data_IF_281543474152
#
_entry.id   IF_281543474152
#
_cell.length_a   1.000
_cell.length_b   1.000
_cell.length_c   1.000
_cell.angle_alpha   90.00
_cell.angle_beta   90.00
_cell.angle_gamma   90.00
#
_symmetry.space_group_name_H-M   'P 1'
#
loop_
_entity.id
_entity.type
_entity.pdbx_description
1 polymer ?
#
# COMPACT_ATOMS: atom_id res chain seq x y z
N UNK A 1 5.17 -7.59 14.71
CA UNK A 1 4.77 -6.37 13.76
C UNK A 1 5.55 -6.44 13.09
N UNK A 2 5.19 -6.22 11.71
CA UNK A 2 6.32 -5.97 10.45
C UNK A 2 6.18 -4.98 9.51
N UNK A 3 6.85 -3.95 9.58
CA UNK A 3 7.13 -2.40 9.08
C UNK A 3 8.16 -2.53 7.14
N UNK A 4 7.77 -2.05 6.50
CA UNK A 4 8.98 -1.42 5.70
C UNK A 4 10.34 -0.54 6.14
N UNK A 5 11.35 -0.66 5.42
CA UNK A 5 12.23 -0.09 6.11
C UNK A 5 11.94 1.90 5.77
N UNK A 6 10.39 2.00 5.46
CA UNK A 6 10.32 3.63 4.59
C UNK A 6 9.66 4.17 6.28
N UNK A 7 10.10 5.42 6.24
CA UNK A 7 10.12 6.28 7.41
C UNK A 7 8.45 6.42 7.85
N UNK A 8 7.52 6.72 6.96
CA UNK A 8 6.11 6.61 6.68
C UNK A 8 5.51 5.13 7.59
N UNK A 9 5.72 3.72 7.21
CA UNK A 9 5.38 2.83 8.03
C UNK A 9 5.83 2.68 9.09
N UNK A 10 7.26 2.83 9.68
CA UNK A 10 7.70 3.01 11.26
C UNK A 10 6.80 4.01 11.81
N UNK A 11 6.49 5.55 11.01
CA UNK A 11 5.80 6.27 11.87
C UNK A 11 4.56 5.71 12.59
N UNK A 12 3.66 5.01 11.35
CA UNK A 12 2.40 4.55 11.21
C UNK A 12 2.47 3.69 12.52
N UNK A 13 3.34 2.73 12.49
CA UNK A 13 3.02 2.02 13.41
C UNK A 13 3.77 2.36 14.88
N UNK A 14 4.37 3.40 14.80
CA UNK A 14 4.88 3.76 16.22
C UNK A 14 4.51 3.81 17.38
N UNK A 15 2.66 3.96 17.10
CA UNK A 15 2.09 3.98 18.40
C UNK A 15 0.86 2.68 18.91
N UNK A 16 1.56 1.79 17.95
CA UNK A 16 0.88 0.26 18.50
C UNK A 16 1.79 -0.03 19.28
N UNK A 17 0.98 -0.97 20.64
CA UNK A 17 1.33 -1.06 21.38
C UNK A 17 2.28 -2.33 21.71
N UNK A 18 2.88 -2.84 22.55
CA UNK A 18 3.65 -4.01 22.87
C UNK A 18 3.48 -4.75 24.51
N UNK A 19 2.33 -5.08 24.44
CA UNK A 19 2.08 -5.61 25.76
C UNK A 19 3.22 -6.60 26.09
N UNK A 20 3.61 -6.87 27.57
CA UNK A 20 4.48 -7.67 27.69
C UNK A 20 4.01 -8.67 28.57
N UNK A 21 3.82 -9.57 28.34
CA UNK A 21 3.21 -11.16 29.26
C UNK A 21 4.41 -11.60 29.99
N UNK A 22 4.02 -12.03 30.85
CA UNK A 22 4.88 -13.42 32.02
C UNK A 22 4.23 -14.21 31.87
N UNK A 23 5.34 -15.31 30.79
CA UNK A 23 5.43 -17.10 30.73
C UNK A 23 5.40 -17.54 32.40
N UNK A 24 4.98 -18.57 32.35
CA UNK A 24 4.98 -19.50 33.53
C UNK A 24 6.44 -19.58 34.19
N UNK A 25 7.18 -19.73 32.98
CA UNK A 25 8.85 -20.11 33.25
C UNK A 25 9.50 -18.44 33.99
N UNK A 26 9.05 -17.34 34.18
CA UNK A 26 9.18 -16.12 34.63
C UNK A 26 10.11 -15.33 33.32
N UNK A 27 9.96 -15.79 32.01
CA UNK A 27 10.49 -14.79 30.81
C UNK A 27 9.50 -13.80 30.35
N UNK A 28 9.79 -13.29 30.43
CA UNK A 28 8.72 -11.81 29.68
C UNK A 28 8.79 -12.05 28.20
N UNK A 29 7.10 -11.98 27.36
CA UNK A 29 7.52 -12.07 25.76
C UNK A 29 6.73 -10.95 25.56
N UNK A 30 7.18 -10.13 24.50
CA UNK A 30 6.62 -8.73 23.93
C UNK A 30 5.83 -8.88 23.01
N UNK A 31 4.79 -8.47 22.87
CA UNK A 31 3.98 -8.76 21.54
C UNK A 31 4.12 -8.09 20.66
N UNK A 32 3.77 -8.07 19.64
CA UNK A 32 4.25 -7.59 17.87
C UNK A 32 5.63 -7.00 18.19
N UNK A 33 6.41 -7.73 18.80
CA UNK A 33 7.72 -7.45 18.37
C UNK A 33 8.39 -6.72 16.94
N UNK A 34 8.53 -5.58 16.92
CA UNK A 34 8.53 -4.85 15.23
C UNK A 34 9.99 -5.21 14.90
N UNK A 35 9.56 -5.97 13.48
CA UNK A 35 10.86 -5.96 12.42
C UNK A 35 10.46 -5.17 11.42
N UNK A 36 11.91 -4.16 11.24
CA UNK A 36 11.79 -3.64 10.24
C UNK A 36 12.30 -4.25 8.71
N UNK A 37 11.63 -4.65 7.35
CA UNK A 37 11.47 -5.76 6.67
C UNK A 37 11.67 -5.01 5.20
N UNK A 38 13.02 -4.63 4.36
CA UNK A 38 13.42 -3.94 3.22
C UNK A 38 12.47 -4.52 2.03
N UNK A 39 11.69 -5.81 2.11
CA UNK A 39 11.09 -6.74 1.29
C UNK A 39 9.56 -6.15 1.06
N UNK A 40 9.28 -5.47 2.23
CA UNK A 40 8.13 -4.45 2.14
C UNK A 40 7.99 -3.28 1.95
N UNK A 41 9.12 -2.70 1.47
CA UNK A 41 9.47 -1.47 0.76
C UNK A 41 8.89 -1.34 -0.13
N UNK A 42 7.75 0.43 -0.23
CA UNK A 42 6.99 0.42 -1.30
C UNK A 42 7.91 0.28 -3.33
N UNK A 43 6.99 -0.12 -4.29
CA UNK A 43 7.69 -0.17 -5.61
C UNK A 43 8.31 0.77 -6.02
N UNK A 44 9.67 0.73 -6.32
CA UNK A 44 10.39 1.88 -6.83
C UNK A 44 10.21 2.61 -8.29
N UNK A 45 10.20 3.70 -8.53
CA UNK A 45 9.53 4.36 -9.45
C UNK A 45 10.31 4.80 -10.45
N UNK A 46 12.18 4.57 -9.96
CA UNK A 46 12.90 4.89 -10.45
C UNK A 46 12.75 6.54 -10.55
N UNK A 47 12.93 7.14 -12.04
CA UNK A 47 13.06 8.18 -12.61
C UNK A 47 11.82 8.81 -12.42
N UNK A 48 10.46 8.40 -12.01
CA UNK A 48 9.52 8.65 -11.96
C UNK A 48 9.50 8.60 -10.33
N UNK A 49 10.12 8.26 -9.71
CA UNK A 49 10.05 8.66 -8.11
C UNK A 49 9.28 9.42 -7.10
N UNK A 50 8.31 9.86 -6.84
CA UNK A 50 7.69 10.90 -6.33
C UNK A 50 6.77 11.72 -7.05
N UNK A 51 6.69 11.34 -8.28
CA UNK A 51 5.95 12.13 -9.10
C UNK A 51 4.74 11.60 -9.09
N UNK A 52 3.09 12.44 -9.06
CA UNK A 52 2.06 12.24 -9.21
C UNK A 52 2.04 11.50 -10.76
N UNK A 53 0.57 10.92 -11.29
CA UNK A 53 0.64 10.12 -12.18
C UNK A 53 0.06 11.43 -13.02
N UNK A 54 -0.29 12.57 -13.02
CA UNK A 54 -0.40 13.58 -13.82
C UNK A 54 0.89 14.40 -14.30
N UNK A 55 1.89 14.05 -13.15
CA UNK A 55 3.00 14.79 -13.49
C UNK A 55 4.21 13.24 -14.57
N UNK A 56 3.53 12.14 -14.46
CA UNK A 56 4.44 11.49 -15.30
C UNK A 56 3.71 11.39 -16.93
N UNK A 57 2.91 11.91 -16.52
CA UNK A 57 1.72 11.72 -18.30
C UNK A 57 2.37 13.12 -18.93
N UNK A 58 2.80 13.92 -18.42
CA UNK A 58 2.90 15.33 -18.85
C UNK A 58 4.29 15.14 -18.87
N UNK A 59 5.75 14.50 -18.51
CA UNK A 59 6.73 14.37 -18.22
C UNK A 59 7.23 13.34 -18.95
N UNK A 60 6.73 12.28 -18.58
CA UNK A 60 7.06 11.38 -19.37
C UNK A 60 5.85 10.21 -20.35
N UNK A 61 5.44 10.64 -21.07
CA UNK A 61 4.36 10.40 -21.80
C UNK A 61 4.34 8.60 -22.50
N UNK A 62 5.08 8.75 -22.99
CA UNK A 62 5.67 7.04 -23.52
C UNK A 62 5.58 6.26 -22.08
N UNK A 63 6.28 6.27 -21.09
CA UNK A 63 6.17 5.58 -19.87
C UNK A 63 5.29 5.14 -19.33
N UNK A 64 4.34 6.23 -19.49
CA UNK A 64 2.99 6.49 -18.84
C UNK A 64 2.16 5.48 -19.33
N UNK A 65 2.06 5.49 -20.94
CA UNK A 65 1.71 4.65 -22.36
C UNK A 65 2.12 3.32 -21.94
N UNK A 66 2.87 3.32 -22.21
CA UNK A 66 3.32 1.48 -21.55
C UNK A 66 2.92 0.79 -20.05
N UNK A 67 3.54 1.72 -19.42
CA UNK A 67 2.72 0.94 -17.65
C UNK A 67 1.42 0.60 -17.47
N UNK A 68 0.34 1.75 -18.65
CA UNK A 68 -0.97 1.20 -18.58
C UNK A 68 -1.30 -0.02 -19.30
N UNK A 69 -0.54 -0.06 -20.21
CA UNK A 69 -0.91 -1.48 -21.48
C UNK A 69 -0.25 -2.59 -20.57
N UNK A 70 0.97 -2.19 -19.54
CA UNK A 70 1.26 -4.02 -18.87
C UNK A 70 1.69 -3.03 -17.86
N UNK A 71 0.84 -3.36 -16.88
CA UNK A 71 0.78 -2.66 -15.47
C UNK A 71 1.76 -3.68 -14.73
N UNK A 72 1.48 -4.91 -14.89
CA UNK A 72 2.21 -6.10 -14.30
C UNK A 72 3.70 -6.14 -14.57
N UNK A 73 3.87 -6.17 -15.53
CA UNK A 73 5.74 -6.33 -15.73
C UNK A 73 6.35 -5.29 -16.43
N UNK A 74 5.56 -3.97 -16.74
CA UNK A 74 6.00 -2.43 -16.59
C UNK A 74 7.42 -2.01 -15.76
N UNK A 75 8.32 -1.99 -16.02
CA UNK A 75 9.27 -1.16 -14.93
C UNK A 75 9.32 0.16 -15.48
N UNK A 76 9.60 1.23 -14.76
CA UNK A 76 9.85 2.56 -15.28
C UNK A 76 11.46 2.85 -15.17
N UNK A 77 12.04 3.29 -16.08
CA UNK A 77 13.53 3.36 -16.13
C UNK A 77 14.07 3.76 -14.74
N UNK A 78 15.43 2.17 -14.59
CA UNK A 78 15.73 2.11 -12.96
C UNK A 78 14.72 2.34 -11.67
N UNK A 79 13.88 1.73 -12.06
CA UNK A 79 12.58 0.98 -11.20
C UNK A 79 12.11 -0.11 -11.30
N UNK A 80 11.53 -0.41 -10.59
CA UNK A 80 10.65 -2.16 -10.25
C UNK A 80 9.56 -2.02 -11.41
N UNK A 81 9.29 -3.24 -11.68
CA UNK A 81 7.56 -3.66 -11.65
C UNK A 81 7.28 -4.47 -10.60
N UNK A 82 5.85 -4.46 -10.74
CA UNK A 82 5.23 -5.57 -9.74
C UNK A 82 6.28 -7.41 -9.62
N UNK A 83 6.43 -7.68 -11.07
CA UNK A 83 7.02 -9.06 -10.85
C UNK A 83 8.37 -9.23 -10.15
N UNK A 84 9.12 -7.53 -9.96
CA UNK A 84 10.42 -7.52 -9.24
C UNK A 84 9.75 -7.72 -7.97
N UNK A 85 8.67 -6.96 -7.75
CA UNK A 85 8.39 -6.67 -6.06
C UNK A 85 7.46 -8.32 -5.90
N UNK A 86 7.35 -9.03 -6.45
CA UNK A 86 7.06 -10.26 -6.24
C UNK A 86 8.17 -11.32 -5.82
N UNK A 87 9.11 -11.23 -6.45
CA UNK A 87 9.74 -12.16 -6.37
C UNK A 87 11.05 -11.79 -5.16
N UNK A 88 10.87 -10.33 -4.89
CA UNK A 88 11.47 -10.22 -3.83
C UNK A 88 10.53 -10.60 -1.86
N UNK A 89 9.40 -10.77 -2.54
CA UNK A 89 8.39 -10.56 -1.64
C UNK A 89 8.58 -12.42 -0.79
N UNK A 90 8.72 -13.19 -2.22
CA UNK A 90 8.57 -14.58 -2.39
C UNK A 90 8.88 -15.49 -1.00
N UNK A 91 10.11 -14.71 -0.64
CA UNK A 91 11.11 -15.32 0.92
C UNK A 91 9.96 -14.88 2.19
N UNK A 92 9.61 -13.57 2.05
CA UNK A 92 8.69 -13.12 3.39
C UNK A 92 7.55 -13.96 2.92
N UNK A 93 6.64 -14.44 2.34
CA UNK A 93 5.80 -15.00 2.08
C UNK A 93 5.71 -16.40 2.81
N UNK A 94 6.81 -16.73 2.18
CA UNK A 94 6.98 -18.59 3.09
C UNK A 94 7.42 -18.65 4.35
N UNK A 95 7.71 -17.41 4.82
CA UNK A 95 7.92 -16.84 6.67
C UNK A 95 6.48 -16.83 6.89
N UNK A 96 5.78 -16.15 6.24
CA UNK A 96 4.23 -15.70 6.87
C UNK A 96 3.47 -16.82 6.66
N UNK A 97 3.52 -17.84 6.26
CA UNK A 97 2.96 -19.32 6.05
C UNK A 97 3.08 -20.31 6.89
N UNK A 98 4.25 -20.13 7.72
CA UNK A 98 5.01 -20.50 8.80
C UNK A 98 4.38 -20.12 10.28
N UNK A 99 3.66 -18.93 10.31
CA UNK A 99 3.22 -18.70 11.53
C UNK A 99 2.08 -19.32 12.02
N UNK A 100 2.09 -18.92 13.47
CA UNK A 100 0.73 -19.26 13.89
C UNK A 100 -0.11 -18.64 14.38
N UNK A 101 0.81 -17.54 15.53
CA UNK A 101 -0.03 -16.55 15.21
C UNK A 101 0.14 -15.40 14.57
N UNK A 102 -0.86 -14.44 14.86
CA UNK A 102 -1.51 -13.45 14.15
C UNK A 102 -0.10 -12.42 13.92
N UNK A 103 0.73 -12.17 12.34
CA UNK A 103 1.56 -11.04 11.98
C UNK A 103 0.45 -9.75 11.27
N UNK A 104 0.98 -8.65 12.33
CA UNK A 104 0.15 -7.13 11.37
C UNK A 104 1.38 -6.35 10.65
N UNK A 105 1.03 -6.43 9.37
CA UNK A 105 1.76 -5.93 8.98
C UNK A 105 1.38 -4.43 8.18
N UNK A 106 2.34 -3.13 8.48
CA UNK A 106 2.12 -1.81 8.17
C UNK A 106 3.49 -1.79 6.84
N UNK A 107 2.30 -1.37 5.58
CA UNK A 107 3.46 -1.42 4.34
C UNK A 107 2.92 -0.36 3.61
N UNK A 108 2.72 -0.67 2.04
CA UNK A 108 2.84 0.26 1.05
C UNK A 108 1.39 -0.46 0.11
N UNK A 109 0.62 0.67 -0.74
CA UNK A 109 -0.15 0.07 -1.30
C UNK A 109 0.05 -0.98 -2.57
N UNK A 110 1.41 -0.93 -2.97
CA UNK A 110 1.91 -1.94 -4.59
C UNK A 110 1.91 -3.23 -3.61
N UNK A 111 2.25 -3.27 -2.11
CA UNK A 111 3.28 -4.28 -2.01
C UNK A 111 1.72 -5.29 -1.17
N UNK A 112 1.04 -4.45 -0.74
CA UNK A 112 0.09 -5.32 0.21
C UNK A 112 -1.30 -5.56 -0.62
N UNK A 113 -1.33 -4.89 -1.98
CA UNK A 113 -1.81 -5.76 -3.19
C UNK A 113 -1.69 -6.94 -3.16
N UNK A 114 -0.18 -6.90 -3.54
CA UNK A 114 0.77 -8.30 -3.88
C UNK A 114 0.40 -9.57 -2.62
N UNK A 115 0.08 -8.97 -0.99
CA UNK A 115 0.51 -10.00 0.00
C UNK A 115 -1.06 -10.67 -0.17
N UNK A 116 -2.15 -9.17 -0.22
CA UNK A 116 -3.53 -9.93 -0.42
C UNK A 116 -3.56 -10.79 -1.51
N UNK A 117 -3.31 -10.73 -2.90
CA UNK A 117 -3.66 -11.18 -3.83
C UNK A 117 -3.21 -12.37 -4.31
N UNK A 118 -2.03 -12.91 -2.82
CA UNK A 118 -1.72 -13.99 -2.53
C UNK A 118 -2.29 -15.10 -1.98
N UNK A 119 -2.85 -14.46 -0.19
CA UNK A 119 -3.86 -14.78 0.26
C UNK A 119 -5.11 -15.29 -0.26
N UNK A 120 -5.69 -14.45 -1.33
CA UNK A 120 -7.01 -14.30 -1.57
C UNK A 120 -7.15 -15.12 -2.78
N UNK A 121 -5.99 -15.84 -3.52
CA UNK A 121 -6.25 -16.53 -4.58
C UNK A 121 -6.58 -15.98 -5.82
N UNK A 122 -5.84 -14.54 -5.92
CA UNK A 122 -6.68 -13.87 -6.57
C UNK A 122 -5.19 -14.10 -8.12
N UNK A 123 -5.51 -13.93 -9.52
CA UNK A 123 -4.95 -13.60 -10.48
C UNK A 123 -3.57 -12.86 -10.21
N UNK A 124 -2.38 -12.61 -10.50
CA UNK A 124 -1.42 -11.85 -10.95
C UNK A 124 -2.03 -10.76 -11.49
N UNK A 125 -2.72 -10.92 -12.74
CA UNK A 125 -2.89 -9.88 -13.67
C UNK A 125 -4.40 -8.58 -12.68
N UNK A 126 -4.78 -9.04 -11.58
CA UNK A 126 -5.61 -8.77 -10.94
C UNK A 126 -5.27 -7.69 -9.76
N UNK A 127 -4.36 -8.86 -8.90
CA UNK A 127 -3.39 -8.58 -7.88
C UNK A 127 -3.05 -6.64 -8.08
N UNK A 128 -2.51 -6.31 -9.40
CA UNK A 128 -2.15 -4.73 -9.43
C UNK A 128 -3.39 -3.93 -9.00
N UNK A 129 -4.83 -4.17 -9.18
CA UNK A 129 -5.86 -3.19 -8.76
C UNK A 129 -6.52 -3.84 -8.19
N UNK A 130 -5.73 -4.38 -6.85
CA UNK A 130 -6.47 -5.39 -5.47
C UNK A 130 -6.71 -3.62 -4.61
N UNK A 131 -8.24 -3.51 -4.07
CA UNK A 131 -8.51 -2.79 -3.33
C UNK A 131 -7.30 -2.75 -1.95
N UNK A 132 -6.97 -1.82 -1.78
CA UNK A 132 -6.10 -1.53 -0.50
C UNK A 132 -6.43 0.07 0.31
N UNK A 133 -7.49 0.28 0.69
CA UNK A 133 -7.84 1.45 0.57
C UNK A 133 -7.06 1.59 2.38
N UNK A 134 -6.61 3.26 2.43
CA UNK A 134 -5.85 4.27 3.38
C UNK A 134 -6.67 4.13 5.01
N UNK A 135 -6.00 4.17 5.88
CA UNK A 135 -6.68 4.10 7.44
C UNK A 135 -7.51 2.91 7.65
N UNK A 136 -7.56 1.79 7.00
CA UNK A 136 -8.39 0.04 7.02
C UNK A 136 -7.37 -0.78 7.55
N UNK A 137 -7.93 -1.65 8.55
CA UNK A 137 -7.28 -2.25 8.83
C UNK A 137 -7.91 -4.16 8.18
N UNK A 138 -7.30 -4.86 7.40
CA UNK A 138 -7.71 -5.74 6.38
C UNK A 138 -7.21 -7.07 7.49
N UNK A 139 -8.16 -7.99 7.92
CA UNK A 139 -7.82 -9.21 8.63
C UNK A 139 -7.94 -10.44 7.43
N UNK A 140 -7.03 -11.11 7.19
CA UNK A 140 -7.35 -12.09 6.48
C UNK A 140 -7.06 -13.57 7.41
N UNK A 141 -7.82 -14.13 7.17
CA UNK A 141 -8.12 -15.63 7.86
C UNK A 141 -7.22 -16.68 7.01
N UNK A 142 -6.63 -17.20 6.83
CA UNK A 142 -6.63 -18.25 6.01
C UNK A 142 -6.97 -19.60 6.53
N UNK A 143 -7.70 -20.46 5.63
CA UNK A 143 -8.56 -21.48 5.82
C UNK A 143 -8.01 -22.59 4.88
N UNK A 144 -8.12 -23.94 5.25
CA UNK A 144 -7.86 -25.15 4.31
C UNK A 144 -8.04 -24.84 2.66
N UNK A 145 -8.74 -23.89 2.36
CA UNK A 145 -8.72 -24.00 0.97
C UNK A 145 -9.50 -22.43 0.22
N UNK A 146 -9.74 -21.58 1.43
CA UNK A 146 -10.11 -20.13 1.19
C UNK A 146 -9.63 -19.74 2.42
N UNK A 147 -9.63 -18.03 1.82
CA UNK A 147 -9.03 -16.95 3.05
C UNK A 147 -10.41 -15.83 3.26
N UNK A 148 -10.60 -15.90 4.41
CA UNK A 148 -11.45 -14.98 5.28
C UNK A 148 -10.98 -14.01 5.23
N UNK A 149 -11.88 -12.54 4.85
CA UNK A 149 -11.89 -11.65 4.97
C UNK A 149 -12.51 -10.26 5.90
N UNK A 150 -12.02 -9.78 6.36
CA UNK A 150 -12.76 -8.91 7.35
C UNK A 150 -11.79 -7.04 7.40
N UNK A 151 -12.63 -6.32 6.79
CA UNK A 151 -12.17 -4.58 6.87
C UNK A 151 -12.65 -3.62 7.84
N UNK A 152 -11.65 -2.98 8.79
CA UNK A 152 -12.19 -2.07 9.66
C UNK A 152 -11.60 -1.07 9.39
N UNK A 153 -12.46 0.02 9.28
CA UNK A 153 -11.86 1.68 8.65
C UNK A 153 -11.79 2.52 10.33
N UNK A 154 -10.44 2.30 10.18
CA UNK A 154 -10.01 3.03 11.34
C UNK A 154 -10.81 4.49 11.13
N UNK A 155 -10.65 5.32 10.34
CA UNK A 155 -10.51 6.64 10.07
C UNK A 155 -10.98 6.77 8.64
N UNK A 156 -12.29 7.76 8.95
CA UNK A 156 -12.81 8.73 7.33
C UNK A 156 -12.73 9.75 7.84
N UNK A 157 -11.52 10.96 6.85
CA UNK A 157 -11.80 11.93 7.08
C UNK A 157 -12.28 13.13 6.41
N UNK A 158 -13.37 13.65 7.94
CA UNK A 158 -14.61 14.83 7.48
C UNK A 158 -14.40 15.96 6.45
N UNK A 159 -15.16 16.01 5.60
CA UNK A 159 -15.09 17.16 5.12
C UNK A 159 -14.28 18.67 6.01
N UNK A 160 -14.65 18.75 6.92
CA UNK A 160 -13.67 19.80 7.66
C UNK A 160 -12.21 19.03 7.79
N UNK A 161 -11.73 18.01 7.95
CA UNK A 161 -10.44 17.96 8.35
C UNK A 161 -9.52 18.18 6.85
N UNK A 162 -10.31 18.14 5.97
CA UNK A 162 -9.86 18.45 4.51
C UNK A 162 -9.24 19.97 4.21
N UNK A 163 -10.32 20.88 4.95
CA UNK A 163 -10.03 22.37 5.01
C UNK A 163 -9.50 22.90 6.31
N UNK A 164 -8.93 22.13 7.23
CA UNK A 164 -7.65 22.53 8.35
C UNK A 164 -6.62 22.58 8.01
N UNK A 165 -5.90 22.57 6.56
CA UNK A 165 -4.62 22.46 6.40
C UNK A 165 -4.24 23.45 5.91
N UNK A 166 -5.01 24.52 6.11
CA UNK A 166 -4.79 26.51 4.92
C UNK A 166 -4.97 27.70 5.72
N UNK A 167 -4.17 27.27 6.94
CA UNK A 167 -4.78 28.68 7.64
C UNK A 167 -3.53 28.86 8.91
N UNK A 168 -2.13 28.49 8.66
CA UNK A 168 -1.32 29.43 9.08
C UNK A 168 -0.11 29.47 8.49
N UNK A 169 0.14 30.99 7.95
CA UNK A 169 0.79 31.25 6.98
C UNK A 169 0.77 32.82 6.54
N UNK A 170 1.54 33.89 6.90
CA UNK A 170 1.27 35.18 6.15
C UNK A 170 1.28 35.38 4.95
N UNK A 171 0.55 36.07 4.57
CA UNK A 171 1.09 37.00 3.13
C UNK A 171 1.36 36.16 2.09
N UNK A 172 0.90 36.53 0.77
CA UNK A 172 1.06 36.78 -0.30
C UNK A 172 0.50 35.97 -1.59
N UNK A 173 0.05 36.32 -2.07
CA UNK A 173 -1.30 35.98 -3.17
C UNK A 173 -0.96 34.63 -3.98
N UNK A 174 -1.66 33.71 -3.93
CA UNK A 174 -1.35 32.74 -4.75
C UNK A 174 -2.40 31.88 -4.51
N UNK A 175 -3.47 31.42 -5.26
CA UNK A 175 -4.78 30.63 -5.06
C UNK A 175 -4.89 29.21 -5.28
N UNK A 176 -4.15 28.54 -4.41
CA UNK A 176 -3.70 26.89 -4.89
C UNK A 176 -5.56 26.63 -4.54
N UNK A 177 -6.32 25.80 -5.68
CA UNK A 177 -7.13 25.68 -5.92
C UNK A 177 -7.44 24.07 -5.23
N UNK A 178 -9.00 23.98 -4.80
CA UNK A 178 -8.93 22.86 -3.87
C UNK A 178 -8.96 21.46 -4.08
N UNK A 179 -8.64 21.23 -5.93
CA UNK A 179 -8.48 20.51 -6.46
C UNK A 179 -7.12 19.68 -6.48
N UNK A 180 -6.28 20.04 -5.75
CA UNK A 180 -4.59 19.37 -5.59
C UNK A 180 -4.96 18.45 -4.46
N UNK A 181 -5.44 18.43 -3.51
CA UNK A 181 -6.05 18.02 -2.27
C UNK A 181 -7.26 16.07 -2.59
N UNK A 182 -7.92 16.95 -2.85
CA UNK A 182 -9.25 16.05 -3.69
C UNK A 182 -7.99 15.29 -4.72
N UNK A 183 -7.47 16.08 -5.56
CA UNK A 183 -7.04 14.54 -6.89
C UNK A 183 -6.03 14.17 -6.20
N UNK A 184 -5.17 14.60 -5.06
CA UNK A 184 -4.40 13.52 -4.18
C UNK A 184 -5.30 12.10 -3.43
N UNK A 185 -6.11 12.65 -3.35
CA UNK A 185 -6.78 11.91 -2.19
C UNK A 185 -7.86 10.32 -3.58
N UNK A 186 -8.11 11.07 -4.25
CA UNK A 186 -8.92 10.90 -5.41
C UNK A 186 -7.87 9.56 -6.40
N UNK A 187 -6.75 10.68 -6.35
CA UNK A 187 -5.66 9.87 -7.52
C UNK A 187 -5.17 8.27 -6.47
N UNK A 188 -5.48 8.02 -5.21
CA UNK A 188 -5.16 6.80 -4.58
C UNK A 188 -6.24 5.72 -4.74
N UNK A 189 -7.48 6.26 -5.01
CA UNK A 189 -8.82 5.29 -5.08
C UNK A 189 -9.30 4.89 -7.05
N UNK A 190 -8.44 4.46 -7.08
CA UNK A 190 -8.34 3.91 -8.54
C UNK A 190 -8.14 4.62 -9.87
N UNK A 191 -7.06 4.86 -10.36
CA UNK A 191 -6.52 5.84 -11.83
C UNK A 191 -6.74 4.75 -12.60
N UNK A 192 -7.83 3.44 -12.66
CA UNK A 192 -7.34 2.59 -13.45
C UNK A 192 -8.92 2.30 -13.46
N UNK A 193 -9.84 3.02 -12.95
CA UNK A 193 -11.44 2.25 -13.24
C UNK A 193 -11.56 2.84 -14.94
N UNK A 194 -10.92 2.09 -15.72
CA UNK A 194 -11.78 1.87 -16.97
C UNK A 194 -13.06 1.20 -17.17
N UNK A 195 -13.59 2.28 -17.83
CA UNK A 195 -14.81 1.59 -18.58
C UNK A 195 -14.79 0.11 -19.23
N UNK A 196 -15.45 -0.65 -19.00
CA UNK A 196 -15.31 -2.38 -19.48
C UNK A 196 -16.57 -2.33 -20.18
N UNK A 197 -16.08 -1.55 -21.10
CA UNK A 197 -17.10 -2.28 -22.41
C UNK A 197 -16.20 -3.30 -23.28
N UNK A 198 -17.05 -4.30 -23.13
CA UNK A 198 -16.39 -5.42 -23.93
C UNK A 198 -16.29 -5.05 -25.38
N UNK A 199 -15.33 -5.61 -25.93
CA UNK A 199 -15.16 -5.18 -27.56
C UNK A 199 -16.01 -5.78 -28.01
N UNK A 200 -16.64 -4.76 -29.14
CA UNK A 200 -18.26 -5.68 -30.27
C UNK A 200 -17.25 -6.31 -31.38
N UNK A 201 -17.78 -7.43 -31.36
CA UNK A 201 -17.18 -8.28 -32.39
C UNK A 201 -18.15 -7.35 -33.60
#
# INVERSE_FOLDING_TARGET
LWTSSLQRTILTARHITHPKIKLENGREWTQFSQRVLRNLDEIYAGVCDGMTYDEIEANYPEEFALRRENKLGYRYPRGESYLDVISRLDPLIQELESYQEPVLIVGHQGVLRLIYAYFMGMDRADACTASIPLNTVIKLTPLTHTCEEEREVLYQPSTHDLGAVVEDGDGAGGGVSPTAAEARAASFDNPFAMNTEPPSY
#
